data_IF_944948914203
#
_entry.id   IF_944948914203
#
_cell.length_a   1.000
_cell.length_b   1.000
_cell.length_c   1.000
_cell.angle_alpha   90.00
_cell.angle_beta   90.00
_cell.angle_gamma   90.00
#
_symmetry.space_group_name_H-M   'P 1'
#
loop_
_entity.id
_entity.type
_entity.pdbx_description
1 polymer ?
#
# COMPACT_ATOMS: atom_id res chain seq x y z
N UNK A 1 -12.96 -9.36 11.88
CA UNK A 1 -12.21 -9.62 11.20
C UNK A 1 -12.54 -9.78 9.59
N UNK A 2 -10.88 -10.06 9.04
CA UNK A 2 -10.73 -9.66 7.83
C UNK A 2 -12.17 -10.79 6.92
N UNK A 3 -12.45 -10.26 5.58
CA UNK A 3 -13.58 -11.43 5.15
C UNK A 3 -12.55 -11.99 4.35
N UNK A 4 -11.62 -12.10 3.44
CA UNK A 4 -10.53 -12.57 2.91
C UNK A 4 -8.91 -12.39 3.38
N UNK A 5 -8.26 -13.58 3.52
CA UNK A 5 -7.35 -13.05 4.26
C UNK A 5 -6.28 -14.68 3.15
N UNK A 6 -5.13 -14.31 2.59
CA UNK A 6 -4.84 -15.47 1.31
C UNK A 6 -3.10 -15.26 1.14
N UNK A 7 -2.41 -16.37 1.31
CA UNK A 7 -1.31 -16.02 1.25
C UNK A 7 -0.85 -16.99 0.11
N UNK A 8 0.27 -16.32 -0.81
CA UNK A 8 0.12 -17.28 -2.50
C UNK A 8 1.93 -17.90 -2.20
N UNK A 9 2.29 -19.29 -2.51
CA UNK A 9 3.03 -19.84 -2.20
C UNK A 9 3.75 -19.57 -3.87
N UNK A 10 4.70 -19.00 -3.87
CA UNK A 10 5.71 -18.70 -4.75
C UNK A 10 6.24 -20.42 -5.64
N UNK A 11 6.01 -20.30 -6.79
CA UNK A 11 6.40 -21.41 -7.92
C UNK A 11 8.13 -21.22 -7.91
N UNK A 12 8.69 -19.80 -8.34
CA UNK A 12 9.93 -19.84 -8.03
C UNK A 12 10.95 -19.81 -6.61
N UNK A 13 11.82 -19.70 -6.58
CA UNK A 13 12.79 -19.87 -5.34
C UNK A 13 13.12 -18.00 -4.84
N UNK A 14 12.81 -18.18 -3.77
CA UNK A 14 12.52 -16.71 -3.43
C UNK A 14 13.91 -16.08 -3.00
N UNK A 15 14.23 -14.76 -3.39
CA UNK A 15 16.05 -14.42 -3.12
C UNK A 15 15.69 -13.96 -1.32
N UNK A 16 14.62 -12.94 -1.36
CA UNK A 16 14.53 -12.79 -0.02
C UNK A 16 13.02 -12.24 0.06
N UNK A 17 12.29 -12.79 1.35
CA UNK A 17 10.98 -12.69 1.77
C UNK A 17 11.04 -10.61 2.34
N UNK A 18 11.73 -10.77 2.38
CA UNK A 18 11.70 -9.16 2.92
C UNK A 18 11.23 -8.74 4.45
N UNK A 19 11.33 -9.69 5.01
CA UNK A 19 10.35 -9.90 6.37
C UNK A 19 9.82 -9.03 7.14
N UNK A 20 11.10 -8.31 7.45
CA UNK A 20 11.18 -6.98 8.29
C UNK A 20 10.22 -5.95 7.73
N UNK A 21 9.72 -5.87 6.04
CA UNK A 21 9.49 -5.47 5.49
C UNK A 21 7.93 -6.02 5.28
N UNK A 22 8.11 -7.27 4.82
CA UNK A 22 6.03 -7.66 4.18
C UNK A 22 5.47 -8.51 5.75
N UNK A 23 6.05 -8.65 6.43
CA UNK A 23 5.74 -9.91 7.46
C UNK A 23 5.59 -11.47 7.29
N UNK A 24 6.08 -11.28 5.96
CA UNK A 24 5.74 -13.00 4.98
C UNK A 24 7.59 -13.84 5.99
N UNK A 25 7.39 -15.18 5.95
CA UNK A 25 8.34 -15.96 6.17
C UNK A 25 8.35 -17.11 4.93
N UNK A 26 9.46 -18.32 5.38
CA UNK A 26 9.44 -19.28 4.89
C UNK A 26 8.37 -20.19 5.21
N UNK A 27 8.41 -20.13 6.47
CA UNK A 27 7.48 -20.96 7.69
C UNK A 27 6.10 -20.64 7.17
N UNK A 28 5.63 -19.14 7.32
CA UNK A 28 4.24 -18.75 6.88
C UNK A 28 4.12 -19.50 5.54
N UNK A 29 4.56 -19.17 4.71
CA UNK A 29 4.20 -19.73 3.18
C UNK A 29 4.23 -21.77 3.22
N UNK A 30 5.23 -22.18 3.59
CA UNK A 30 5.04 -23.42 3.96
C UNK A 30 3.66 -23.94 4.65
N UNK A 31 3.05 -23.56 5.40
CA UNK A 31 2.15 -23.49 6.23
C UNK A 31 0.44 -23.03 5.94
N UNK A 32 0.91 -22.57 5.30
CA UNK A 32 -0.42 -21.33 4.86
C UNK A 32 -0.59 -21.14 3.19
N UNK A 33 0.75 -21.10 2.63
CA UNK A 33 0.43 -20.60 1.40
C UNK A 33 -0.41 -21.35 0.02
N UNK A 34 -1.08 -20.97 -0.87
CA UNK A 34 -1.72 -21.39 -1.43
C UNK A 34 -1.26 -21.31 -3.34
N UNK A 35 -1.43 -22.61 -4.20
CA UNK A 35 -1.25 -21.76 -5.85
C UNK A 35 -1.77 -20.21 -6.04
N UNK A 36 -1.08 -19.48 -6.98
CA UNK A 36 -1.53 -18.43 -7.29
C UNK A 36 -3.13 -18.66 -7.99
N UNK A 37 -3.38 -19.72 -8.74
CA UNK A 37 -4.34 -20.15 -9.56
C UNK A 37 -5.68 -20.00 -8.34
N UNK A 38 -5.34 -20.85 -7.37
CA UNK A 38 -6.57 -20.97 -6.30
C UNK A 38 -6.57 -19.92 -5.45
N UNK A 39 -5.37 -18.95 -5.05
CA UNK A 39 -5.91 -17.90 -4.60
C UNK A 39 -6.64 -16.74 -5.57
N UNK A 40 -6.51 -17.03 -6.71
CA UNK A 40 -7.40 -15.95 -7.45
C UNK A 40 -8.77 -16.38 -7.74
N UNK A 41 -8.91 -17.78 -7.92
CA UNK A 41 -10.12 -18.60 -8.27
C UNK A 41 -11.14 -17.98 -6.88
N UNK A 42 -10.32 -17.89 -5.24
CA UNK A 42 -10.95 -17.70 -4.07
C UNK A 42 -11.51 -16.24 -4.16
N UNK A 43 -10.71 -15.26 -4.41
CA UNK A 43 -10.35 -13.75 -4.70
C UNK A 43 -11.85 -13.54 -5.56
N UNK A 44 -12.03 -14.29 -6.56
CA UNK A 44 -13.14 -13.53 -7.56
C UNK A 44 -13.99 -14.03 -7.03
N UNK A 45 -14.16 -14.92 -6.15
CA UNK A 45 -15.50 -15.89 -6.29
C UNK A 45 -15.83 -14.91 -4.94
N UNK A 46 -15.06 -14.20 -4.32
CA UNK A 46 -15.65 -13.56 -2.70
C UNK A 46 -15.76 -11.87 -3.34
N UNK A 47 -15.20 -11.65 -4.53
CA UNK A 47 -15.17 -10.29 -5.00
C UNK A 47 -16.17 -9.89 -5.40
N UNK A 48 -17.31 -9.32 -4.88
CA UNK A 48 -18.71 -8.56 -5.78
C UNK A 48 -18.49 -7.81 -6.99
N UNK A 49 -18.71 -8.41 -8.15
CA UNK A 49 -18.28 -7.36 -9.10
C UNK A 49 -19.25 -5.93 -9.46
N UNK A 50 -19.63 -5.41 -8.58
CA UNK A 50 -19.70 -3.92 -8.30
C UNK A 50 -19.55 -3.38 -7.04
N UNK A 51 -18.48 -4.31 -6.48
CA UNK A 51 -17.16 -3.16 -5.63
C UNK A 51 -16.72 -2.58 -5.65
N UNK A 52 -16.29 -1.45 -4.86
CA UNK A 52 -15.52 -0.13 -4.76
C UNK A 52 -14.06 -0.97 -4.28
N UNK A 53 -13.09 -1.16 -4.56
CA UNK A 53 -11.38 -1.33 -4.33
C UNK A 53 -11.44 0.32 -4.07
N UNK A 54 -10.64 -0.17 -2.57
CA UNK A 54 -10.35 1.01 -2.16
C UNK A 54 -9.06 1.08 -1.14
N UNK A 55 -7.64 2.04 -1.79
CA UNK A 55 -6.50 1.70 -1.09
C UNK A 55 -5.34 2.56 -1.59
N UNK A 56 -4.29 2.30 -1.11
CA UNK A 56 -3.04 3.36 -1.26
C UNK A 56 -2.44 2.82 -2.90
N UNK A 57 -2.59 3.56 -3.54
CA UNK A 57 -1.90 3.31 -5.13
C UNK A 57 -2.55 1.56 -5.51
N UNK A 58 -3.44 1.36 -5.51
CA UNK A 58 -4.51 -0.04 -5.69
C UNK A 58 -4.26 0.04 -7.08
N UNK A 59 -4.57 0.64 -8.09
CA UNK A 59 -4.11 0.46 -9.31
C UNK A 59 -2.82 -0.73 -9.84
N UNK A 60 -1.82 -0.56 -8.65
CA UNK A 60 -0.82 -1.44 -9.00
C UNK A 60 -0.99 -3.06 -8.18
N UNK A 61 -1.51 -2.75 -7.20
CA UNK A 61 -2.50 -4.23 -6.92
C UNK A 61 -3.62 -5.35 -7.69
N UNK A 62 -3.80 -4.37 -8.29
CA UNK A 62 -4.61 -4.64 -9.72
C UNK A 62 -4.42 -4.93 -10.98
N UNK A 63 -3.52 -4.40 -11.02
CA UNK A 63 -2.36 -4.87 -11.87
C UNK A 63 -1.68 -6.32 -11.83
N UNK A 64 -1.14 -6.27 -10.59
CA UNK A 64 -0.44 -7.66 -10.08
C UNK A 64 -1.20 -8.96 -10.18
N UNK A 65 -2.55 -8.55 -9.75
CA UNK A 65 -3.38 -9.45 -9.25
C UNK A 65 -4.17 -9.91 -11.02
N UNK A 66 -3.57 -9.03 -11.92
CA UNK A 66 -4.40 -9.23 -13.14
C UNK A 66 -5.93 -9.19 -13.07
N UNK A 67 -6.65 -8.66 -12.58
CA UNK A 67 -8.19 -7.65 -12.01
C UNK A 67 -8.41 -6.75 -13.01
N UNK A 68 -9.65 -6.67 -13.72
CA UNK A 68 -10.24 -5.84 -14.57
C UNK A 68 -11.35 -5.22 -14.27
N UNK A 69 -11.09 -3.90 -14.30
CA UNK A 69 -12.47 -2.79 -13.81
C UNK A 69 -13.11 -3.49 -15.02
N UNK A 70 -14.57 -2.98 -14.29
CA UNK A 70 -16.21 -3.41 -15.29
C UNK A 70 -16.29 -4.69 -15.34
N UNK A 71 -15.61 -5.80 -15.03
CA UNK A 71 -15.90 -7.42 -15.16
C UNK A 71 -15.23 -8.29 -13.58
N UNK A 72 -14.37 -7.96 -12.99
CA UNK A 72 -14.20 -8.49 -11.86
C UNK A 72 -15.02 -7.58 -10.24
N UNK A 73 -14.67 -6.41 -10.94
CA UNK A 73 -14.85 -5.34 -9.71
C UNK A 73 -15.60 -3.97 -10.48
N UNK A 74 -16.54 -3.25 -9.64
CA UNK A 74 -17.17 -1.99 -10.24
C UNK A 74 -15.85 -0.75 -10.64
N UNK A 75 -15.41 -0.58 -9.67
CA UNK A 75 -14.15 0.80 -9.55
C UNK A 75 -13.09 0.67 -8.84
N UNK A 76 -12.16 1.93 -8.74
CA UNK A 76 -11.23 2.02 -7.90
C UNK A 76 -11.59 3.29 -7.24
N UNK A 77 -10.80 3.64 -5.49
CA UNK A 77 -10.69 4.54 -5.30
C UNK A 77 -9.16 4.49 -4.58
N UNK A 78 -8.24 5.34 -5.36
CA UNK A 78 -6.74 5.50 -4.89
C UNK A 78 -6.98 6.31 -4.19
N UNK A 79 -6.25 6.25 -2.54
CA UNK A 79 -6.31 6.91 -1.81
C UNK A 79 -4.74 8.07 -1.96
N UNK A 80 -4.04 7.85 -2.60
CA UNK A 80 -2.72 8.24 -3.14
C UNK A 80 -3.28 9.46 -3.61
N UNK A 81 -3.88 9.26 -4.85
CA UNK A 81 -4.57 10.30 -5.51
C UNK A 81 -5.68 11.52 -4.61
N UNK A 82 -6.51 10.12 -3.78
CA UNK A 82 -7.71 11.50 -3.02
C UNK A 82 -7.21 12.50 -2.17
N UNK A 83 -5.57 12.16 -1.35
CA UNK A 83 -5.00 12.48 -0.09
C UNK A 83 -3.42 13.22 -0.29
N UNK A 84 -3.65 13.20 -1.89
CA UNK A 84 -2.27 14.55 -2.25
C UNK A 84 -2.73 15.70 -1.81
N UNK A 85 -1.89 16.38 -1.01
CA UNK A 85 -1.62 17.49 -1.01
C UNK A 85 -1.28 18.37 -1.74
N UNK A 86 -1.99 20.02 -2.40
CA UNK A 86 -1.28 21.00 -3.01
C UNK A 86 0.10 21.25 -2.16
N UNK A 87 1.07 21.75 -2.71
CA UNK A 87 2.23 21.93 -1.74
C UNK A 87 2.96 23.31 -2.83
N UNK A 88 2.71 24.52 -2.26
CA UNK A 88 3.15 26.07 -2.67
C UNK A 88 4.31 25.82 -3.10
N UNK A 89 5.16 25.29 -2.23
CA UNK A 89 6.52 25.36 -2.45
C UNK A 89 7.15 24.91 -3.78
N UNK A 90 6.60 23.53 -4.16
CA UNK A 90 6.77 22.65 -5.04
C UNK A 90 6.07 23.34 -6.72
N UNK A 91 5.05 23.88 -6.36
CA UNK A 91 3.80 24.38 -7.35
C UNK A 91 3.38 23.25 -7.75
N UNK A 92 3.13 22.05 -7.12
CA UNK A 92 2.47 20.41 -7.49
C UNK A 92 2.50 19.62 -6.67
N UNK A 93 1.06 19.00 -6.54
CA UNK A 93 0.91 18.12 -6.01
C UNK A 93 2.00 17.02 -4.89
N UNK A 94 1.90 16.71 -3.43
CA UNK A 94 2.96 16.11 -3.20
C UNK A 94 2.11 14.94 -2.29
N UNK A 95 2.32 13.44 -3.05
CA UNK A 95 2.35 12.65 -1.98
C UNK A 95 2.90 11.56 -1.22
N UNK A 96 2.16 10.91 -0.18
CA UNK A 96 2.78 10.50 0.93
C UNK A 96 2.38 9.13 0.94
N UNK A 97 3.12 8.36 1.68
CA UNK A 97 3.01 6.95 2.13
C UNK A 97 1.51 6.61 2.81
N UNK A 98 1.02 5.72 2.58
CA UNK A 98 -0.19 5.41 4.08
C UNK A 98 0.17 5.82 5.32
N UNK A 99 1.43 5.10 5.70
CA UNK A 99 1.61 5.37 6.73
C UNK A 99 1.90 6.98 7.31
N UNK A 100 2.49 7.79 6.60
CA UNK A 100 2.12 9.16 6.80
C UNK A 100 1.08 9.20 7.05
N UNK A 101 0.28 9.23 6.30
CA UNK A 101 -1.26 9.88 6.57
C UNK A 101 -2.09 8.66 7.32
N UNK A 102 -1.75 8.03 7.54
CA UNK A 102 -2.29 7.63 9.03
C UNK A 102 -1.65 7.84 10.26
N UNK A 103 -0.57 8.54 10.43
CA UNK A 103 -0.25 9.04 11.20
C UNK A 103 -0.59 10.39 11.54
N UNK A 104 -0.91 11.00 10.53
CA UNK A 104 -1.75 12.52 10.63
C UNK A 104 -3.04 12.27 10.82
N UNK A 105 -3.71 11.62 9.86
CA UNK A 105 -5.36 11.42 10.11
C UNK A 105 -6.18 11.19 11.13
N UNK A 106 -5.03 9.95 11.35
CA UNK A 106 -5.47 8.94 12.48
C UNK A 106 -5.00 8.60 13.71
N UNK A 107 -3.79 9.46 14.17
CA UNK A 107 -3.16 9.27 15.08
C UNK A 107 -2.23 8.20 14.84
N UNK A 108 -2.15 6.87 14.20
CA UNK A 108 -1.43 5.95 14.20
C UNK A 108 -0.66 6.10 14.10
N UNK A 109 0.71 5.16 15.11
CA UNK A 109 2.13 5.63 14.61
C UNK A 109 2.39 3.95 14.96
N UNK A 110 2.89 3.81 13.46
CA UNK A 110 3.75 2.37 13.36
C UNK A 110 5.18 2.53 13.48
N UNK A 111 5.91 1.26 14.57
CA UNK A 111 7.18 1.29 14.74
C UNK A 111 7.81 1.44 13.68
N UNK A 112 9.32 0.92 13.42
CA UNK A 112 10.45 0.19 12.44
C UNK A 112 10.09 -1.16 12.59
N UNK A 113 9.95 -1.36 14.02
CA UNK A 113 9.60 -2.96 13.89
C UNK A 113 8.29 -3.49 13.94
N UNK A 114 7.36 -2.97 13.48
CA UNK A 114 6.14 -3.32 12.59
C UNK A 114 6.43 -3.58 11.14
N UNK A 115 6.13 -5.11 11.10
CA UNK A 115 6.35 -5.69 9.84
C UNK A 115 5.00 -5.46 9.05
N UNK A 116 4.96 -4.96 7.69
CA UNK A 116 3.49 -4.81 7.14
C UNK A 116 2.58 -5.97 7.37
N UNK A 117 1.58 -6.10 7.39
CA UNK A 117 0.42 -6.75 7.11
C UNK A 117 -0.72 -5.96 6.18
N UNK A 118 -1.12 -6.50 5.24
CA UNK A 118 -1.67 -6.64 4.30
C UNK A 118 -3.20 -6.30 4.66
N UNK A 119 -3.69 -7.20 6.09
CA UNK A 119 -5.12 -7.03 6.44
C UNK A 119 -5.00 -5.43 7.25
N UNK A 120 -3.90 -5.61 7.98
CA UNK A 120 -3.90 -4.02 9.32
C UNK A 120 -3.50 -2.88 8.12
N UNK A 121 -2.96 -2.95 6.95
CA UNK A 121 -2.81 -1.70 5.63
C UNK A 121 -4.64 -1.49 4.80
N UNK A 122 -4.76 -2.55 5.02
CA UNK A 122 -6.50 -2.81 3.94
C UNK A 122 -7.99 -2.03 5.41
N UNK A 123 -7.20 -1.87 6.36
CA UNK A 123 -7.64 -1.54 7.02
C UNK A 123 -7.70 0.04 7.77
N UNK A 124 -6.64 0.05 7.48
CA UNK A 124 -6.28 1.49 7.35
C UNK A 124 -6.86 2.58 6.26
N UNK A 125 -6.16 1.48 5.19
CA UNK A 125 -6.88 2.02 3.97
C UNK A 125 -8.35 2.54 4.27
N UNK A 126 -9.15 1.60 4.97
CA UNK A 126 -10.57 2.29 4.63
C UNK A 126 -10.98 3.31 5.68
N UNK A 127 -10.04 3.20 7.18
CA UNK A 127 -10.29 4.10 8.31
C UNK A 127 -9.52 5.40 7.53
N UNK A 128 -8.57 5.85 6.27
CA UNK A 128 -8.69 6.96 6.12
C UNK A 128 -9.59 7.21 4.57
N UNK A 129 -10.07 6.44 4.30
CA UNK A 129 -11.25 7.07 3.07
C UNK A 129 -12.74 7.59 3.91
N UNK A 130 -12.56 6.98 4.91
CA UNK A 130 -13.98 7.00 6.01
C UNK A 130 -13.69 8.82 6.52
N UNK A 131 -12.22 8.56 7.25
CA UNK A 131 -12.23 9.96 7.69
C UNK A 131 -11.95 11.22 6.62
N UNK A 132 -11.56 10.80 5.70
CA UNK A 132 -11.92 12.06 4.35
C UNK A 132 -13.55 12.32 4.09
N UNK A 133 -14.26 11.14 3.87
CA UNK A 133 -15.38 11.30 3.32
C UNK A 133 -16.29 11.79 4.61
N UNK A 134 -15.92 12.08 5.86
CA UNK A 134 -16.79 12.89 6.86
C UNK A 134 -16.34 14.38 6.63
N UNK A 135 -15.33 14.68 5.87
CA UNK A 135 -15.04 16.05 5.87
C UNK A 135 -15.04 16.30 4.10
N UNK A 136 -15.35 15.71 3.63
CA UNK A 136 -14.88 15.92 1.92
C UNK A 136 -15.91 16.97 1.66
N UNK A 137 -16.62 17.59 2.23
CA UNK A 137 -17.59 18.67 2.13
C UNK A 137 -16.93 19.93 2.80
N UNK A 138 -16.42 19.99 3.47
CA UNK A 138 -15.69 21.05 4.25
C UNK A 138 -14.24 21.40 4.17
N UNK A 139 -14.46 22.34 2.63
CA UNK A 139 -12.84 22.86 1.71
C UNK A 139 -11.91 23.52 3.08
N UNK A 140 -12.71 23.51 4.30
CA UNK A 140 -11.58 24.53 5.16
C UNK A 140 -10.85 23.15 6.27
N UNK A 141 -11.37 22.50 6.41
CA UNK A 141 -11.35 21.15 7.46
C UNK A 141 -10.24 20.25 6.22
N UNK A 142 -10.98 20.06 5.28
CA UNK A 142 -9.48 19.48 3.99
C UNK A 142 -8.26 20.38 4.30
N UNK A 143 -8.36 21.69 4.14
CA UNK A 143 -7.22 22.25 3.77
C UNK A 143 -6.55 22.05 4.73
N UNK A 144 -6.99 22.73 6.38
CA UNK A 144 -6.46 22.51 7.04
C UNK A 144 -5.27 21.01 7.90
N UNK A 145 -6.06 19.87 7.03
CA UNK A 145 -5.32 18.32 7.32
C UNK A 145 -4.36 18.28 6.10
N UNK A 146 -4.61 19.02 4.50
CA UNK A 146 -3.94 18.81 3.78
C UNK A 146 -2.77 19.43 4.30
N UNK A 147 -2.56 21.19 5.11
CA UNK A 147 -1.35 21.38 5.65
C UNK A 147 -0.65 20.82 7.04
N UNK A 148 -1.75 20.19 7.80
CA UNK A 148 -0.96 19.15 8.79
C UNK A 148 0.08 18.07 8.10
N UNK A 149 -0.52 17.29 7.12
CA UNK A 149 0.22 16.38 6.04
C UNK A 149 1.19 17.21 5.67
N UNK A 150 1.81 18.50 4.91
CA UNK A 150 3.02 19.09 4.82
C UNK A 150 3.87 19.33 5.60
N UNK A 151 3.33 19.74 6.81
CA UNK A 151 4.12 20.13 8.22
C UNK A 151 4.92 19.49 8.85
N UNK A 152 3.98 17.88 8.31
CA UNK A 152 5.01 16.51 9.32
C UNK A 152 5.60 16.10 8.67
N UNK A 153 6.54 15.93 9.51
CA UNK A 153 8.49 15.06 8.58
C UNK A 153 7.51 13.84 8.58
N UNK A 154 7.88 13.15 7.23
CA UNK A 154 7.85 11.69 7.05
C UNK A 154 8.63 10.81 7.46
N UNK A 155 8.74 9.92 8.01
CA UNK A 155 9.53 8.70 8.50
C UNK A 155 10.55 8.34 7.12
N UNK A 156 11.66 7.69 6.95
CA UNK A 156 12.60 7.31 6.25
C UNK A 156 11.83 6.28 5.29
N UNK A 157 11.20 5.71 4.42
CA UNK A 157 10.84 4.44 4.16
C UNK A 157 11.93 3.45 4.30
N UNK A 158 11.77 2.15 4.32
CA UNK A 158 12.70 1.01 4.30
C UNK A 158 13.58 1.52 3.81
N UNK A 159 13.20 1.55 2.07
CA UNK A 159 14.17 1.35 0.93
C UNK A 159 15.32 2.36 1.15
N UNK A 160 14.67 3.21 1.94
CA UNK A 160 15.72 4.26 2.40
C UNK A 160 16.39 4.15 3.21
N UNK A 161 16.16 3.49 4.29
CA UNK A 161 17.19 2.96 5.15
C UNK A 161 18.09 1.69 4.84
N UNK A 162 17.62 1.05 4.01
CA UNK A 162 18.01 -0.39 3.06
C UNK A 162 18.61 -0.08 1.73
N UNK A 163 19.19 0.35 1.53
CA UNK A 163 19.17 0.18 0.02
C UNK A 163 19.50 -0.94 -0.84
N UNK A 164 20.62 -1.92 0.13
CA UNK A 164 19.91 -3.15 -0.44
C UNK A 164 20.25 -4.03 1.12
N UNK A 165 18.76 -5.17 0.87
CA UNK A 165 18.58 -6.08 2.24
C UNK A 165 18.86 -7.27 1.11
N UNK A 166 19.52 -8.21 1.88
CA UNK A 166 20.09 -9.85 1.54
C UNK A 166 20.25 -10.06 0.39
N UNK A 167 21.09 -9.42 -0.03
CA UNK A 167 21.48 -9.22 -1.55
C UNK A 167 20.36 -8.59 -2.52
N UNK A 168 19.19 -8.06 -2.27
CA UNK A 168 18.33 -7.65 -3.03
C UNK A 168 18.73 -6.43 -3.29
N UNK A 169 18.62 -5.55 -3.72
CA UNK A 169 18.78 -4.10 -4.56
C UNK A 169 17.63 -3.56 -3.70
N UNK A 170 17.00 -2.79 -3.12
CA UNK A 170 15.63 -1.85 -3.13
C UNK A 170 15.25 -0.49 -3.80
N UNK A 171 16.44 -0.11 -4.63
CA UNK A 171 15.42 0.00 -5.85
C UNK A 171 15.64 1.98 -5.83
N UNK A 172 15.88 2.42 -5.00
CA UNK A 172 15.81 4.14 -5.11
C UNK A 172 17.13 4.45 -5.78
N UNK A 173 16.07 5.25 -6.46
CA UNK A 173 17.40 6.13 -8.18
C UNK A 173 18.55 6.47 -7.60
N UNK A 174 18.64 7.60 -6.20
CA UNK A 174 19.95 7.46 -6.07
C UNK A 174 20.85 6.71 -5.63
N UNK A 175 20.34 5.35 -4.97
CA UNK A 175 21.58 4.14 -4.51
C UNK A 175 21.32 3.19 -5.04
N UNK A 176 20.51 2.58 -6.25
CA UNK A 176 20.44 1.24 -7.03
C UNK A 176 21.65 1.38 -7.60
N UNK A 177 22.40 0.01 -6.94
CA UNK A 177 23.45 -0.22 -7.55
C UNK A 177 23.22 -1.68 -8.34
N UNK A 178 22.10 -2.04 -8.76
CA UNK A 178 22.15 -3.30 -9.88
C UNK A 178 22.22 -2.87 -11.03
N UNK A 179 22.58 -2.39 -11.64
CA UNK A 179 22.15 -1.49 -13.03
C UNK A 179 20.45 -2.14 -13.88
N UNK A 180 19.36 -2.55 -13.31
CA UNK A 180 18.23 -2.78 -13.57
C UNK A 180 17.32 -1.14 -14.07
N UNK A 181 16.58 -1.57 -14.82
CA UNK A 181 15.69 -0.48 -15.45
C UNK A 181 15.14 -0.23 -14.24
N UNK A 182 14.91 1.73 -14.19
CA UNK A 182 13.68 2.15 -13.20
C UNK A 182 12.13 1.74 -14.24
N UNK A 183 11.46 1.11 -12.90
CA UNK A 183 10.28 1.21 -13.49
C UNK A 183 9.49 2.71 -13.76
N UNK A 184 8.92 3.00 -14.56
CA UNK A 184 8.19 4.59 -14.90
C UNK A 184 7.20 3.77 -14.13
#
# INVERSE_FOLDING_TARGET
MPRLNLYVRPERPVASYLTPLTGVTAELLAAQGVPLSLAMATLRAALPRNAVLVGQNIAKDVEWLGLVEGVDFGQMVDLAALLRCWNPNFGSYTYAAQDHYASVWLGVQRTEADAHDAVADAVISMRLFHAYTAIQHDATAVAAMAERVLATTPKPSFAKLHPEFEGCCMGNRQTCKCGAPFFS
#
